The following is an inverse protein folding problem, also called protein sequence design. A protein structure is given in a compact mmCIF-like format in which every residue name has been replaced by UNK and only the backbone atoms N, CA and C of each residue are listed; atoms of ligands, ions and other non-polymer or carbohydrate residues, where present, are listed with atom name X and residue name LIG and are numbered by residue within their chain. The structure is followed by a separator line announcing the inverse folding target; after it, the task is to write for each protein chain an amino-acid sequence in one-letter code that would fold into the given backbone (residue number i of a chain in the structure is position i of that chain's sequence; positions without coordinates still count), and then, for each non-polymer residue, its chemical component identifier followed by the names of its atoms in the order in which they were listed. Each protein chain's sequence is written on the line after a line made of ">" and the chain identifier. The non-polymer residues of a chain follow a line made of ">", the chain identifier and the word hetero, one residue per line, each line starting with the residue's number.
data_IF_486565035148
#
_entry.id   IF_486565035148
#
_cell.length_a   1.000
_cell.length_b   1.000
_cell.length_c   1.000
_cell.angle_alpha   90.00
_cell.angle_beta   90.00
_cell.angle_gamma   90.00
#
_symmetry.space_group_name_H-M   'P 1'
#
loop_
_entity.id
_entity.type
_entity.pdbx_description
1 polymer ?
#
# COMPACT_ATOMS: atom_id res chain seq x y z
N UNK A 1 -32.88 13.45 21.84
CA UNK A 1 -31.58 13.19 20.59
C UNK A 1 -30.47 14.17 20.45
N UNK A 2 -29.58 13.24 21.33
CA UNK A 2 -28.30 13.78 21.32
C UNK A 2 -27.28 14.04 20.43
N UNK A 3 -26.46 15.24 20.01
CA UNK A 3 -26.43 15.90 19.23
C UNK A 3 -24.79 15.45 18.60
N UNK A 4 -24.65 14.46 17.56
CA UNK A 4 -23.47 14.11 17.43
C UNK A 4 -22.54 15.10 17.03
N UNK A 5 -23.29 15.98 16.41
CA UNK A 5 -22.52 17.23 15.69
C UNK A 5 -21.59 18.08 16.64
N UNK A 6 -21.73 17.98 18.36
CA UNK A 6 -21.14 18.72 19.28
C UNK A 6 -20.03 18.02 19.58
N UNK A 7 -19.40 16.73 19.88
CA UNK A 7 -18.59 15.92 20.23
C UNK A 7 -17.16 16.03 19.39
N UNK A 8 -17.57 15.95 18.04
CA UNK A 8 -16.82 16.07 16.82
C UNK A 8 -15.96 17.76 17.18
N UNK A 9 -16.47 18.92 17.53
CA UNK A 9 -16.25 19.94 17.63
C UNK A 9 -15.19 20.38 18.42
N UNK A 10 -15.74 19.78 19.36
CA UNK A 10 -15.53 19.94 21.14
C UNK A 10 -14.09 19.25 20.79
N UNK A 11 -13.85 17.90 20.29
CA UNK A 11 -12.58 17.20 20.44
C UNK A 11 -11.82 17.95 19.54
N UNK A 12 -11.89 18.64 18.34
CA UNK A 12 -10.86 19.97 18.13
C UNK A 12 -10.27 20.53 18.77
N UNK A 13 -11.29 21.21 19.30
CA UNK A 13 -11.24 23.05 20.40
C UNK A 13 -10.20 22.39 21.35
N UNK A 14 -10.36 21.29 22.06
CA UNK A 14 -9.43 20.55 22.90
C UNK A 14 -8.38 20.22 22.42
N UNK A 15 -8.23 19.58 20.97
CA UNK A 15 -6.82 19.44 20.68
C UNK A 15 -6.28 20.37 19.82
N UNK A 16 -6.59 21.75 19.48
CA UNK A 16 -6.19 22.64 19.55
C UNK A 16 -5.98 23.63 20.74
N UNK A 17 -6.12 23.69 22.01
CA UNK A 17 -6.35 24.29 23.23
C UNK A 17 -4.96 23.26 23.61
N UNK A 18 -5.07 22.17 23.55
CA UNK A 18 -3.51 21.40 23.95
C UNK A 18 -2.25 21.73 23.19
N UNK A 19 -2.16 21.97 21.67
CA UNK A 19 -1.33 22.09 20.90
C UNK A 19 -1.25 23.64 21.27
N UNK A 20 -1.53 24.63 21.57
CA UNK A 20 -0.74 25.58 21.81
C UNK A 20 0.01 25.59 23.36
N UNK A 21 -0.56 24.80 24.37
CA UNK A 21 -0.17 25.16 26.14
C UNK A 21 0.73 23.78 26.09
N UNK A 22 0.97 22.79 25.02
CA UNK A 22 1.81 22.01 25.33
C UNK A 22 2.96 21.72 24.92
N UNK A 23 3.01 23.16 23.82
CA UNK A 23 4.19 22.83 22.64
C UNK A 23 5.57 22.51 23.29
N UNK A 24 5.80 22.27 24.39
CA UNK A 24 7.29 21.77 24.60
C UNK A 24 7.28 20.20 24.76
N UNK A 25 6.46 19.66 25.09
CA UNK A 25 6.22 18.28 25.48
C UNK A 25 5.19 17.74 24.15
N UNK A 26 4.28 18.01 23.71
CA UNK A 26 4.02 17.28 22.75
C UNK A 26 4.28 17.71 21.08
N UNK A 27 4.25 16.77 20.29
CA UNK A 27 3.78 16.67 19.06
C UNK A 27 2.97 16.11 18.52
N UNK A 28 1.84 16.37 17.33
CA UNK A 28 0.39 16.03 16.64
C UNK A 28 0.92 16.03 15.05
N UNK A 29 1.03 14.81 14.90
CA UNK A 29 0.82 14.30 13.66
C UNK A 29 -0.43 13.99 12.76
N UNK A 30 -0.70 14.86 11.75
CA UNK A 30 -2.18 14.58 11.72
C UNK A 30 -1.55 14.18 10.21
N UNK A 31 -2.38 13.04 9.85
CA UNK A 31 -2.48 12.10 8.40
C UNK A 31 -3.60 12.48 7.76
N UNK A 32 -3.35 12.03 6.52
CA UNK A 32 -4.92 11.71 5.74
C UNK A 32 -4.45 12.18 4.26
N UNK A 33 -5.28 11.93 3.54
CA UNK A 33 -5.69 12.27 1.91
C UNK A 33 -5.49 13.41 1.64
N UNK A 34 -4.97 14.17 0.32
CA UNK A 34 -4.50 16.12 0.31
C UNK A 34 -5.88 16.58 0.34
N UNK A 35 -6.83 16.14 -0.17
CA UNK A 35 -8.06 16.83 -0.69
C UNK A 35 -8.79 16.65 0.61
N UNK A 36 -9.19 15.60 1.65
CA UNK A 36 -9.60 15.50 2.82
C UNK A 36 -9.06 16.27 3.84
N UNK A 37 -7.44 16.60 3.86
CA UNK A 37 -6.97 17.47 4.89
C UNK A 37 -7.21 19.12 4.79
N UNK A 38 -7.32 19.48 2.97
CA UNK A 38 -7.53 20.27 2.46
C UNK A 38 -8.93 21.04 3.03
N UNK A 39 -9.71 20.24 2.62
CA UNK A 39 -10.81 20.17 3.49
C UNK A 39 -10.89 20.44 4.90
N UNK A 40 -10.92 19.41 5.75
CA UNK A 40 -10.63 19.66 6.77
C UNK A 40 -10.07 21.06 7.59
N UNK A 41 -8.65 21.78 7.16
CA UNK A 41 -7.43 22.67 7.41
C UNK A 41 -9.13 23.90 6.85
N UNK A 42 -9.25 23.84 6.17
CA UNK A 42 -10.67 24.81 5.53
C UNK A 42 -11.70 25.02 6.42
N UNK A 43 -12.45 23.99 6.97
CA UNK A 43 -13.15 24.11 8.20
C UNK A 43 -12.13 24.43 9.07
N UNK A 44 -11.35 24.66 9.76
CA UNK A 44 -10.61 24.59 10.73
C UNK A 44 -9.73 25.80 10.69
N UNK A 45 -9.46 26.56 10.38
CA UNK A 45 -8.62 27.72 10.41
C UNK A 45 -7.97 27.78 11.30
N UNK A 46 -8.47 27.87 13.12
CA UNK A 46 -7.49 27.54 13.82
C UNK A 46 -6.22 26.63 13.81
N UNK A 47 -6.81 25.59 13.53
CA UNK A 47 -5.68 24.07 12.95
C UNK A 47 -4.81 24.88 11.97
N UNK A 48 -5.03 25.20 10.77
CA UNK A 48 -3.90 25.86 9.69
C UNK A 48 -3.17 26.49 10.17
N UNK A 49 -3.34 27.66 11.32
CA UNK A 49 -2.28 28.62 11.91
C UNK A 49 -1.64 27.78 12.84
N UNK A 50 -1.38 26.33 13.43
CA UNK A 50 -1.18 25.72 14.28
C UNK A 50 -0.29 24.71 13.79
N UNK A 51 -0.49 24.35 12.60
CA UNK A 51 0.29 23.02 11.61
C UNK A 51 1.45 23.85 11.24
N UNK A 52 2.95 23.69 11.98
CA UNK A 52 4.03 24.60 11.08
C UNK A 52 4.66 23.87 9.99
N UNK A 53 3.84 22.69 9.72
CA UNK A 53 4.93 21.68 8.81
C UNK A 53 3.83 21.11 7.83
N UNK A 54 3.62 21.62 6.37
CA UNK A 54 3.12 20.57 5.56
C UNK A 54 3.93 19.80 4.77
N UNK A 55 3.96 18.62 4.67
CA UNK A 55 4.10 17.36 4.11
C UNK A 55 4.02 16.69 3.02
N UNK A 56 3.87 16.80 2.16
CA UNK A 56 2.83 16.42 0.93
C UNK A 56 3.66 14.90 0.46
N UNK A 57 2.92 13.88 0.27
CA UNK A 57 4.01 12.24 0.25
C UNK A 57 3.18 12.12 -1.39
N UNK A 58 4.05 12.11 -2.13
CA UNK A 58 3.40 12.04 -3.45
C UNK A 58 3.42 10.62 -3.94
N UNK A 59 2.17 10.09 -5.04
CA UNK A 59 2.22 8.83 -5.03
C UNK A 59 3.64 7.81 -5.68
N UNK A 60 3.75 7.09 -5.79
CA UNK A 60 5.05 6.21 -6.13
C UNK A 60 4.85 5.97 -7.49
N UNK A 61 5.68 6.36 -8.42
CA UNK A 61 5.83 5.57 -9.68
C UNK A 61 5.84 4.26 -9.72
N UNK A 62 5.86 3.48 -10.93
CA UNK A 62 5.60 2.69 -11.51
C UNK A 62 7.24 1.66 -10.81
N UNK A 63 8.60 2.45 -11.06
CA UNK A 63 9.64 1.78 -10.62
C UNK A 63 10.28 2.42 -9.49
N UNK A 64 9.26 3.03 -8.62
CA UNK A 64 9.45 3.20 -7.25
C UNK A 64 8.90 1.80 -6.40
N UNK A 65 7.70 1.69 -7.09
CA UNK A 65 6.77 0.18 -6.61
C UNK A 65 7.67 -0.68 -6.99
N UNK A 66 8.20 -1.36 -8.37
CA UNK A 66 8.58 -2.44 -8.25
C UNK A 66 10.26 -2.28 -7.36
N UNK A 67 10.76 -1.23 -7.10
CA UNK A 67 11.89 -0.96 -6.13
C UNK A 67 11.42 -1.38 -4.84
N UNK A 68 10.13 -1.29 -4.21
CA UNK A 68 9.74 -1.41 -2.88
C UNK A 68 9.53 -2.84 -2.65
N UNK A 69 8.76 -3.50 -4.32
CA UNK A 69 8.80 -4.98 -4.34
C UNK A 69 10.02 -5.67 -3.89
N UNK A 70 11.12 -5.24 -4.80
CA UNK A 70 12.37 -6.11 -4.72
C UNK A 70 12.99 -5.98 -3.42
N UNK A 71 13.16 -4.68 -2.75
CA UNK A 71 12.98 -4.81 -1.38
C UNK A 71 12.15 -5.82 -0.49
N UNK A 72 11.28 -5.53 -0.47
CA UNK A 72 10.09 -7.12 0.31
C UNK A 72 10.51 -8.30 -0.19
N UNK A 73 10.79 -8.71 -1.45
CA UNK A 73 10.88 -9.96 -1.81
C UNK A 73 12.22 -10.35 -1.16
N UNK A 74 13.28 -9.04 -1.79
CA UNK A 74 14.66 -9.67 -0.91
C UNK A 74 14.70 -9.97 0.42
N UNK A 75 14.27 -9.53 1.32
CA UNK A 75 14.22 -9.43 3.14
C UNK A 75 13.78 -10.73 3.37
N UNK A 76 12.69 -11.53 2.36
CA UNK A 76 11.98 -12.34 2.18
C UNK A 76 12.61 -13.47 1.62
N UNK A 77 13.71 -13.56 1.33
CA UNK A 77 14.69 -13.85 0.45
C UNK A 77 14.08 -15.07 -0.92
N UNK A 78 13.00 -14.19 -1.38
CA UNK A 78 12.24 -14.41 -2.80
C UNK A 78 12.40 -13.39 -4.11
N UNK A 79 12.86 -14.15 -5.28
CA UNK A 79 13.41 -13.68 -6.36
C UNK A 79 12.08 -13.64 -7.77
N UNK A 80 12.37 -12.72 -8.39
CA UNK A 80 11.05 -12.85 -9.58
C UNK A 80 11.93 -13.37 -10.42
N UNK A 81 11.47 -14.38 -11.67
CA UNK A 81 12.19 -14.75 -12.49
C UNK A 81 12.35 -13.42 -13.50
N UNK A 82 13.14 -12.99 -14.83
CA UNK A 82 13.14 -12.09 -15.62
C UNK A 82 11.35 -11.68 -16.54
N UNK A 83 10.61 -13.03 -16.59
CA UNK A 83 9.10 -12.96 -16.84
C UNK A 83 8.20 -12.33 -16.17
N UNK A 84 8.83 -12.76 -14.67
CA UNK A 84 7.33 -12.66 -13.49
C UNK A 84 8.17 -10.92 -12.84
N UNK A 85 9.56 -9.99 -13.23
CA UNK A 85 9.52 -8.94 -13.14
C UNK A 85 8.32 -8.21 -14.20
N UNK A 86 8.01 -8.38 -15.49
CA UNK A 86 7.73 -7.84 -16.29
C UNK A 86 6.19 -8.10 -15.85
N UNK A 87 5.86 -9.02 -15.92
CA UNK A 87 4.34 -9.42 -15.47
C UNK A 87 4.45 -8.74 -13.87
N UNK A 88 5.05 -8.81 -13.20
CA UNK A 88 4.98 -7.53 -11.86
C UNK A 88 4.51 -6.31 -12.13
N UNK A 89 5.26 -5.64 -13.20
CA UNK A 89 5.33 -4.32 -13.78
C UNK A 89 3.70 -4.33 -13.92
N UNK A 90 3.35 -5.00 -15.45
CA UNK A 90 2.06 -5.36 -16.01
C UNK A 90 0.87 -5.21 -14.54
N UNK A 91 1.08 -6.15 -13.90
CA UNK A 91 0.07 -6.22 -12.66
C UNK A 91 0.06 -4.78 -11.99
N UNK A 92 1.00 -4.01 -11.72
CA UNK A 92 1.14 -2.56 -11.30
C UNK A 92 0.75 -1.27 -11.61
N UNK A 93 1.15 -1.75 -12.85
CA UNK A 93 0.00 -0.67 -13.81
C UNK A 93 -1.23 -0.42 -14.34
N UNK A 94 -1.69 -1.76 -13.91
CA UNK A 94 -3.07 -2.18 -13.74
C UNK A 94 -3.63 -1.80 -12.40
N UNK A 95 -2.97 -2.62 -11.41
CA UNK A 95 -3.36 -2.48 -10.11
C UNK A 95 -3.56 -0.55 -9.54
N UNK A 96 -2.51 -0.11 -9.83
CA UNK A 96 -2.78 1.51 -9.76
C UNK A 96 -4.14 2.23 -10.15
N UNK A 97 -4.38 1.74 -11.11
CA UNK A 97 -6.11 1.92 -11.92
C UNK A 97 -7.15 1.75 -11.12
N UNK A 98 -7.14 0.67 -10.33
CA UNK A 98 -7.89 0.19 -9.95
C UNK A 98 -8.47 0.45 -8.27
N UNK A 99 -9.71 0.71 -7.79
CA UNK A 99 -10.02 0.95 -6.78
C UNK A 99 -9.73 1.11 -5.62
N UNK A 100 -9.28 1.46 -4.27
CA UNK A 100 -8.44 1.07 -3.40
C UNK A 100 -7.22 0.46 -3.62
N UNK A 101 -6.30 1.23 -4.21
CA UNK A 101 -5.24 1.24 -4.52
C UNK A 101 -4.42 2.02 -3.22
N UNK A 102 -3.08 1.65 -2.41
CA UNK A 102 -2.40 1.61 -1.10
C UNK A 102 -1.09 1.43 -1.40
N UNK A 103 -0.41 1.93 -2.44
CA UNK A 103 0.82 1.69 -2.40
C UNK A 103 1.55 0.46 -2.27
N UNK A 104 2.66 0.76 -0.87
CA UNK A 104 3.40 -0.57 -0.79
C UNK A 104 2.69 -1.59 0.00
N UNK A 105 1.12 -1.41 0.59
CA UNK A 105 0.56 -1.88 0.90
C UNK A 105 -0.22 -2.69 -0.41
N UNK A 106 -0.44 -2.19 -1.46
CA UNK A 106 -0.80 -3.23 -2.69
C UNK A 106 0.30 -3.74 -3.21
N UNK A 107 1.44 -3.56 -3.04
CA UNK A 107 2.55 -4.02 -3.19
C UNK A 107 2.92 -5.26 -2.71
N UNK A 108 2.72 -5.21 -1.45
CA UNK A 108 2.92 -6.66 -0.15
C UNK A 108 1.76 -7.44 -0.84
N UNK A 109 0.33 -6.68 -0.37
CA UNK A 109 -0.55 -7.26 -0.88
C UNK A 109 -0.16 -8.83 -2.15
N UNK A 110 0.28 -7.66 -3.29
CA UNK A 110 0.30 -8.47 -4.69
C UNK A 110 1.44 -9.62 -4.48
N UNK A 111 2.42 -9.12 -3.67
CA UNK A 111 3.87 -10.36 -3.67
C UNK A 111 2.73 -11.71 -2.57
N UNK A 112 2.39 -11.17 -1.63
CA UNK A 112 1.75 -12.09 -0.70
C UNK A 112 0.97 -13.32 -1.82
N UNK A 113 -0.27 -13.07 -2.82
CA UNK A 113 -0.64 -13.80 -3.37
C UNK A 113 0.09 -14.21 -4.56
N UNK A 114 1.07 -13.55 -5.02
CA UNK A 114 2.05 -14.20 -6.13
C UNK A 114 3.04 -15.73 -5.01
N UNK A 115 3.29 -15.64 -3.76
CA UNK A 115 3.99 -16.50 -3.11
C UNK A 115 3.03 -17.84 -2.78
N UNK A 116 1.60 -17.09 -2.65
CA UNK A 116 0.42 -18.15 -1.86
C UNK A 116 0.27 -19.07 -3.71
N UNK A 117 0.56 -18.49 -4.84
CA UNK A 117 0.61 -19.09 -5.79
C UNK A 117 1.53 -20.37 -6.63
N UNK A 118 2.55 -19.61 -6.29
CA UNK A 118 4.32 -20.30 -6.49
C UNK A 118 4.09 -21.53 -5.33
N UNK A 119 3.87 -21.18 -3.93
CA UNK A 119 3.16 -22.35 -3.04
C UNK A 119 2.92 -23.99 -3.81
N UNK A 120 1.56 -23.25 -4.06
CA UNK A 120 0.94 -24.18 -4.60
C UNK A 120 1.37 -25.20 -5.67
N UNK A 121 2.28 -24.55 -6.71
CA UNK A 121 2.56 -25.15 -7.97
C UNK A 121 3.44 -25.49 -7.53
N UNK A 122 4.78 -25.13 -6.70
CA UNK A 122 6.26 -26.31 -6.20
C UNK A 122 5.14 -27.00 -5.49
N UNK A 123 3.97 -27.14 -5.14
CA UNK A 123 3.63 -28.55 -4.56
C UNK A 123 2.93 -29.43 -5.25
N UNK A 124 2.29 -28.77 -6.11
CA UNK A 124 1.46 -30.15 -7.59
C UNK A 124 3.06 -30.50 -8.07
N UNK A 125 3.54 -29.62 -8.22
CA UNK A 125 5.14 -30.48 -8.84
C UNK A 125 5.54 -31.80 -7.88
N UNK A 126 5.79 -31.63 -6.61
CA UNK A 126 6.83 -32.00 -5.97
C UNK A 126 5.61 -33.86 -5.83
N UNK A 127 4.24 -33.13 -5.82
CA UNK A 127 3.26 -34.49 -5.72
C UNK A 127 3.52 -35.30 -7.20
N UNK A 128 3.45 -34.80 -8.31
CA UNK A 128 3.89 -35.49 -9.69
C UNK A 128 5.40 -36.36 -9.94
N UNK A 129 5.93 -36.12 -8.86
CA UNK A 129 7.46 -36.71 -8.70
C UNK A 129 8.54 -36.31 -8.68
N UNK A 130 8.23 -34.50 -9.09
CA UNK A 130 9.58 -34.00 -9.22
C UNK A 130 10.12 -33.40 -7.67
N UNK A 131 11.45 -33.44 -8.16
CA UNK A 131 12.48 -33.31 -6.83
C UNK A 131 12.91 -31.71 -6.96
N UNK A 132 12.07 -30.50 -6.00
CA UNK A 132 12.42 -29.12 -6.01
C UNK A 132 13.99 -28.94 -5.76
N UNK A 133 14.27 -28.56 -6.78
CA UNK A 133 16.19 -26.98 -6.05
C UNK A 133 16.08 -25.87 -5.65
N UNK A 134 16.82 -25.88 -5.21
CA UNK A 134 17.01 -24.46 -4.28
C UNK A 134 16.26 -23.47 -4.82
N UNK A 135 15.90 -22.94 -6.65
CA UNK A 135 15.76 -22.67 -7.26
C UNK A 135 14.03 -22.17 -7.61
N UNK A 136 13.96 -23.33 -7.53
CA UNK A 136 11.81 -23.61 -7.49
C UNK A 136 11.46 -23.12 -6.00
N UNK A 137 12.37 -23.37 -5.11
CA UNK A 137 11.84 -22.78 -3.99
C UNK A 137 12.19 -21.13 -3.36
N UNK A 138 12.76 -20.66 -4.50
CA UNK A 138 12.65 -19.01 -4.10
C UNK A 138 12.26 -18.41 -5.34
N UNK A 139 11.87 -18.63 -6.29
CA UNK A 139 12.13 -18.18 -8.02
C UNK A 139 10.19 -18.23 -8.15
N UNK A 140 9.71 -17.11 -7.88
CA UNK A 140 8.49 -16.55 -7.99
C UNK A 140 8.44 -16.47 -10.12
N UNK A 141 7.60 -17.18 -10.59
CA UNK A 141 7.64 -17.19 -11.94
C UNK A 141 6.21 -16.54 -12.40
N UNK A 142 6.08 -16.17 -13.46
CA UNK A 142 5.40 -15.06 -14.25
C UNK A 142 3.66 -15.42 -14.43
N UNK A 143 3.59 -17.34 -14.01
CA UNK A 143 2.36 -17.70 -13.91
C UNK A 143 1.82 -17.05 -12.69
N UNK A 144 2.83 -17.37 -11.42
CA UNK A 144 2.23 -16.72 -10.21
C UNK A 144 1.82 -15.87 -10.24
N UNK A 145 1.94 -14.61 -11.09
CA UNK A 145 1.60 -13.26 -11.06
C UNK A 145 0.29 -12.90 -11.90
N UNK A 146 0.43 -14.01 -13.17
CA UNK A 146 -0.84 -13.62 -14.42
C UNK A 146 -1.85 -14.36 -14.45
N UNK A 147 -2.32 -15.27 -13.03
CA UNK A 147 -3.14 -15.96 -12.30
C UNK A 147 -4.23 -14.77 -11.54
N UNK A 148 -3.68 -13.59 -12.02
CA UNK A 148 -4.44 -12.88 -10.81
C UNK A 148 -5.70 -12.29 -11.19
N UNK A 149 -6.78 -11.95 -10.70
CA UNK A 149 -7.73 -11.33 -11.02
C UNK A 149 -7.57 -9.91 -11.89
N UNK A 150 -6.73 -9.00 -11.58
CA UNK A 150 -6.05 -8.17 -12.02
C UNK A 150 -6.17 -7.77 -13.09
N UNK A 151 -5.40 -9.16 -13.63
CA UNK A 151 -5.63 -9.24 -15.34
C UNK A 151 -7.04 -9.77 -16.07
N UNK A 152 -7.86 -10.18 -15.35
CA UNK A 152 -9.23 -10.18 -15.56
C UNK A 152 -9.61 -9.07 -15.99
N UNK A 153 -10.03 -7.89 -14.80
CA UNK A 153 -10.40 -6.68 -14.87
C UNK A 153 -10.70 -6.23 -16.31
N UNK A 154 -9.50 -6.33 -17.32
CA UNK A 154 -9.74 -5.76 -18.16
C UNK A 154 -10.84 -5.82 -19.40
N UNK A 155 -11.39 -7.33 -19.23
CA UNK A 155 -12.40 -7.53 -20.46
C UNK A 155 -13.95 -7.46 -20.10
N UNK A 156 -14.04 -6.60 -19.01
CA UNK A 156 -15.77 -6.39 -19.03
C UNK A 156 -15.02 -4.60 -19.27
N UNK A 157 -15.42 -4.33 -20.22
CA UNK A 157 -15.33 -2.82 -20.41
C UNK A 157 -16.54 -2.94 -21.79
#
# INVERSE_FOLDING_TARGET
>A
PENERDYGVEAIEILLQVMENQRENLVVILAGYKDRMDEFFRLNPGMSSRVAHHIDFPDYTIDELMAIAALMLQAESYELSGDAENAFRAYLERRVRQPRFAHARSVRNGIERARLRHANRVYEEIKDGHAPGRSDLVQIEAEDILKSSVFEADVVS
#
